data_IF_787023152572
#
_entry.id   IF_787023152572
#
_cell.length_a   1.000
_cell.length_b   1.000
_cell.length_c   1.000
_cell.angle_alpha   90.00
_cell.angle_beta   90.00
_cell.angle_gamma   90.00
#
_symmetry.space_group_name_H-M   'P 1'
#
loop_
_entity.id
_entity.type
_entity.pdbx_description
1 polymer ?
#
# COMPACT_ATOMS: atom_id res chain seq x y z
N UNK A 1 -8.85 16.19 -16.70
CA UNK A 1 -9.46 15.38 -17.27
C UNK A 1 -10.00 15.01 -16.33
N UNK A 2 -11.87 15.05 -16.55
CA UNK A 2 -12.55 14.11 -15.57
C UNK A 2 -13.27 13.00 -16.34
N UNK A 3 -12.64 11.87 -16.13
CA UNK A 3 -14.27 10.75 -16.75
C UNK A 3 -14.78 10.24 -16.08
N UNK A 4 -16.36 10.25 -16.14
CA UNK A 4 -17.49 10.08 -15.60
C UNK A 4 -17.43 8.45 -15.72
N UNK A 5 -17.43 7.72 -14.60
CA UNK A 5 -17.56 5.92 -14.04
C UNK A 5 -17.32 5.69 -12.29
N UNK A 6 -17.64 4.86 -12.00
CA UNK A 6 -16.91 4.93 -10.59
C UNK A 6 -15.60 4.79 -10.31
N UNK A 7 -15.01 5.51 -10.54
CA UNK A 7 -13.66 5.63 -10.49
C UNK A 7 -13.12 5.64 -9.27
N UNK A 8 -12.16 4.40 -9.78
CA UNK A 8 -10.98 4.07 -8.65
C UNK A 8 -9.97 5.28 -8.30
N UNK A 9 -9.28 6.25 -7.69
CA UNK A 9 -8.77 7.08 -7.85
C UNK A 9 -7.20 6.53 -8.07
N UNK A 10 -7.01 6.50 -9.22
CA UNK A 10 -5.75 6.29 -9.74
C UNK A 10 -5.21 7.78 -9.95
N UNK A 11 -4.51 8.23 -8.71
CA UNK A 11 -3.05 8.71 -9.09
C UNK A 11 -2.04 8.70 -9.69
N UNK A 12 -2.01 8.89 -11.17
CA UNK A 12 -0.94 8.59 -12.29
C UNK A 12 -0.03 9.48 -12.10
N UNK A 13 1.41 9.03 -12.11
CA UNK A 13 2.50 9.74 -11.55
C UNK A 13 2.77 10.04 -13.08
N UNK A 14 3.85 10.96 -13.37
CA UNK A 14 4.41 11.47 -14.91
C UNK A 14 5.06 10.17 -15.81
N UNK A 15 5.26 8.72 -15.34
CA UNK A 15 5.75 8.05 -15.55
C UNK A 15 5.14 6.87 -15.80
N UNK A 16 4.03 6.71 -16.54
CA UNK A 16 3.34 5.38 -17.11
C UNK A 16 3.41 3.73 -16.18
N UNK A 17 4.13 3.92 -14.92
CA UNK A 17 3.59 3.22 -13.93
C UNK A 17 2.21 2.89 -13.33
N UNK A 18 1.55 2.04 -13.39
CA UNK A 18 0.61 1.63 -12.91
C UNK A 18 0.86 1.58 -11.75
N UNK A 19 -0.41 2.37 -10.75
CA UNK A 19 -0.10 2.76 -9.01
C UNK A 19 -1.44 2.28 -9.10
N UNK A 20 -1.29 1.00 -8.55
CA UNK A 20 -2.05 0.24 -7.47
C UNK A 20 -2.26 -0.08 -5.98
N UNK A 21 -3.46 0.61 -5.48
CA UNK A 21 -3.10 0.14 -3.89
C UNK A 21 -3.46 -1.09 -3.55
N UNK A 22 -2.19 -1.60 -2.91
CA UNK A 22 -2.27 -3.32 -2.81
C UNK A 22 -2.96 -2.81 -1.12
N UNK A 23 -2.64 -1.89 -0.41
CA UNK A 23 -3.40 -2.04 0.93
C UNK A 23 -4.68 -1.53 1.09
N UNK A 24 -5.18 -1.76 -0.17
CA UNK A 24 -6.83 -1.17 -0.08
C UNK A 24 -7.33 -2.74 0.68
N UNK A 25 -8.15 -2.85 1.67
CA UNK A 25 -8.55 -4.20 2.07
C UNK A 25 -9.67 -4.64 0.96
N UNK A 26 -10.11 -4.09 0.16
CA UNK A 26 -10.97 -4.47 -1.07
C UNK A 26 -9.92 -5.52 -2.06
N UNK A 27 -8.39 -4.87 -2.14
CA UNK A 27 -7.88 -6.26 -2.58
C UNK A 27 -6.95 -7.26 -2.92
N UNK A 28 -6.83 -7.10 -1.77
CA UNK A 28 -6.32 -8.09 -0.49
C UNK A 28 -4.65 -8.37 -1.45
N UNK A 29 -4.12 -7.67 -1.97
CA UNK A 29 -2.58 -7.66 -2.85
C UNK A 29 -1.58 -7.87 -1.54
N UNK A 30 -1.89 -6.82 -0.52
CA UNK A 30 -0.48 -6.57 0.45
C UNK A 30 -0.33 -7.56 0.98
N UNK A 31 0.64 -8.41 1.52
CA UNK A 31 0.81 -9.47 2.28
C UNK A 31 1.30 -8.89 3.67
N UNK A 32 0.77 -7.90 3.69
CA UNK A 32 1.57 -7.50 5.56
C UNK A 32 0.82 -8.04 6.77
N UNK A 33 1.32 -9.51 7.09
CA UNK A 33 0.78 -10.17 8.22
C UNK A 33 0.58 -9.92 9.39
N UNK A 34 1.74 -9.01 10.08
CA UNK A 34 1.63 -8.76 11.21
C UNK A 34 0.33 -7.53 11.65
N UNK A 35 -0.10 -7.83 12.77
CA UNK A 35 -0.83 -7.23 13.58
C UNK A 35 -0.37 -5.50 13.90
N UNK A 36 0.81 -5.95 13.88
CA UNK A 36 1.79 -4.56 14.13
C UNK A 36 2.52 -3.66 13.09
N UNK A 37 2.25 -4.40 11.58
CA UNK A 37 2.67 -3.67 10.74
C UNK A 37 1.85 -2.85 9.91
N UNK A 38 2.10 -2.13 9.32
CA UNK A 38 1.20 -0.76 7.92
C UNK A 38 1.78 -1.50 7.17
N UNK A 39 1.03 -1.02 6.50
CA UNK A 39 1.24 -1.44 4.40
C UNK A 39 1.19 0.65 4.37
N UNK A 40 2.00 0.63 3.47
CA UNK A 40 2.57 1.56 2.95
C UNK A 40 2.58 1.48 1.09
N UNK A 41 1.07 2.17 0.50
CA UNK A 41 1.21 2.23 -0.76
C UNK A 41 2.09 2.86 -1.30
N UNK A 42 2.98 2.63 -2.45
CA UNK A 42 4.13 2.83 -3.50
C UNK A 42 3.71 3.23 -4.76
N UNK A 43 4.20 3.80 -5.70
CA UNK A 43 4.18 4.35 -6.72
C UNK A 43 5.23 2.66 -7.59
N UNK A 44 4.30 1.87 -8.01
CA UNK A 44 4.80 0.55 -8.34
C UNK A 44 4.80 -1.00 -7.69
N UNK A 45 4.64 -0.49 -6.28
CA UNK A 45 4.94 -1.54 -5.13
C UNK A 45 3.92 -1.14 -3.76
N UNK A 46 4.11 -2.01 -2.89
CA UNK A 46 4.08 -1.64 -1.60
C UNK A 46 5.29 -1.71 -0.62
N UNK A 47 4.84 -1.12 0.32
CA UNK A 47 6.13 -1.66 1.75
C UNK A 47 5.03 -2.30 3.04
N UNK A 48 5.27 -2.73 4.11
CA UNK A 48 4.83 -3.22 5.05
C UNK A 48 5.75 -2.86 5.71
N UNK A 49 5.57 -1.44 6.81
CA UNK A 49 6.42 -0.94 7.98
C UNK A 49 5.96 -1.43 9.35
N UNK A 50 6.82 -1.30 10.38
CA UNK A 50 6.32 -1.34 11.54
C UNK A 50 5.63 0.53 11.78
N UNK A 51 4.41 -0.49 12.52
CA UNK A 51 3.15 1.20 13.30
C UNK A 51 4.45 1.32 13.84
N UNK A 52 4.46 2.79 14.25
CA UNK A 52 4.64 3.95 15.47
C UNK A 52 4.62 3.08 16.51
N UNK A 53 6.26 3.60 17.10
CA UNK A 53 6.27 2.43 18.92
C UNK A 53 6.77 1.16 18.67
N UNK A 54 6.72 0.59 17.31
CA UNK A 54 7.08 -0.60 17.28
C UNK A 54 8.46 -1.08 16.26
N UNK A 55 9.22 -1.94 16.74
CA UNK A 55 10.33 -1.87 16.18
C UNK A 55 10.48 -3.48 15.28
N UNK A 56 11.15 -3.58 13.85
CA UNK A 56 11.38 -4.58 13.40
C UNK A 56 12.68 -5.39 14.17
N UNK A 57 12.08 -6.37 14.50
CA UNK A 57 13.20 -7.73 15.13
C UNK A 57 12.50 -9.06 15.23
N UNK A 58 13.70 -9.67 14.50
CA UNK A 58 13.59 -11.09 14.02
C UNK A 58 12.12 -11.23 12.59
N UNK A 59 11.86 -10.36 12.29
CA UNK A 59 11.54 -10.48 11.09
C UNK A 59 9.70 -10.39 11.53
N UNK A 60 9.91 -9.69 12.58
CA UNK A 60 8.51 -9.35 13.40
C UNK A 60 8.39 -7.77 13.91
N UNK A 61 7.45 -6.88 13.87
CA UNK A 61 7.53 -5.41 14.58
C UNK A 61 7.29 -5.57 16.12
N UNK A 62 8.32 -6.25 16.88
CA UNK A 62 8.13 -5.43 18.19
C UNK A 62 7.99 -4.32 19.01
#
# INVERSE_FOLDING_TARGET
MAINGPRCSLHLPPAGVIHINECDPMRFIANCTGVREQCEDTIGSYKCSCKQGFERRNGFCE
#
